data_IF_373423000212
#
_entry.id   IF_373423000212
#
_cell.length_a   1.000
_cell.length_b   1.000
_cell.length_c   1.000
_cell.angle_alpha   90.00
_cell.angle_beta   90.00
_cell.angle_gamma   90.00
#
_symmetry.space_group_name_H-M   'P 1'
#
loop_
_entity.id
_entity.type
_entity.pdbx_description
1 polymer ?
#
# COMPACT_ATOMS: atom_id res chain seq x y z
N UNK A 1 -47.86 -45.47 -17.12
CA UNK A 1 -46.13 -45.24 -17.79
C UNK A 1 -45.66 -43.82 -17.79
N UNK A 2 -46.45 -42.73 -16.94
CA UNK A 2 -46.06 -41.85 -17.28
C UNK A 2 -45.53 -40.86 -16.00
N UNK A 3 -45.01 -41.99 -14.71
CA UNK A 3 -44.20 -41.25 -13.91
C UNK A 3 -42.51 -41.60 -13.89
N UNK A 4 -41.95 -42.41 -14.65
CA UNK A 4 -40.87 -42.59 -15.51
C UNK A 4 -40.06 -41.32 -16.06
N UNK A 5 -40.79 -40.71 -16.60
CA UNK A 5 -40.40 -39.86 -17.58
C UNK A 5 -39.77 -38.35 -16.83
N UNK A 6 -40.58 -38.00 -15.57
CA UNK A 6 -40.74 -37.25 -14.81
C UNK A 6 -39.22 -37.36 -13.75
N UNK A 7 -39.46 -38.57 -13.75
CA UNK A 7 -37.70 -38.66 -12.70
C UNK A 7 -36.47 -38.21 -13.55
N UNK A 8 -36.93 -39.19 -14.81
CA UNK A 8 -35.50 -38.72 -16.15
C UNK A 8 -35.34 -37.09 -16.15
N UNK A 9 -36.03 -35.97 -15.97
CA UNK A 9 -36.63 -34.67 -16.32
C UNK A 9 -35.85 -34.39 -15.16
N UNK A 10 -36.02 -34.69 -14.17
CA UNK A 10 -36.04 -33.92 -12.49
C UNK A 10 -34.47 -34.32 -12.84
N UNK A 11 -33.61 -35.41 -12.97
CA UNK A 11 -32.36 -36.04 -12.99
C UNK A 11 -31.36 -35.52 -13.67
N UNK A 12 -31.66 -35.14 -15.01
CA UNK A 12 -31.16 -34.26 -15.74
C UNK A 12 -31.10 -32.85 -15.78
N UNK A 13 -32.02 -32.26 -14.90
CA UNK A 13 -31.71 -30.89 -14.63
C UNK A 13 -30.88 -30.64 -13.23
N UNK A 14 -30.88 -31.40 -12.38
CA UNK A 14 -30.17 -31.73 -11.26
C UNK A 14 -28.29 -31.77 -11.45
N UNK A 15 -28.34 -32.66 -12.79
CA UNK A 15 -27.04 -32.91 -12.86
C UNK A 15 -26.29 -31.43 -14.01
N UNK A 16 -27.49 -31.31 -14.69
CA UNK A 16 -26.76 -29.92 -15.95
C UNK A 16 -26.56 -28.80 -14.27
N UNK A 17 -27.32 -28.57 -13.83
CA UNK A 17 -27.25 -27.45 -12.46
C UNK A 17 -26.26 -27.88 -11.95
N UNK A 18 -25.60 -28.86 -11.46
CA UNK A 18 -24.37 -29.31 -10.79
C UNK A 18 -23.36 -28.98 -11.63
N UNK A 19 -23.19 -29.61 -12.58
CA UNK A 19 -21.85 -29.40 -13.52
C UNK A 19 -21.62 -27.36 -13.81
N UNK A 20 -22.91 -26.53 -14.50
CA UNK A 20 -22.94 -25.36 -14.53
C UNK A 20 -22.43 -25.09 -12.77
N UNK A 21 -22.73 -24.95 -12.17
CA UNK A 21 -21.78 -24.90 -10.78
C UNK A 21 -20.50 -25.35 -10.47
N UNK A 22 -20.16 -26.27 -10.89
CA UNK A 22 -18.33 -26.74 -10.68
C UNK A 22 -17.79 -25.73 -11.78
N UNK A 23 -18.84 -25.87 -12.91
CA UNK A 23 -17.64 -24.93 -14.10
C UNK A 23 -17.48 -23.60 -13.69
N UNK A 24 -18.27 -23.27 -13.00
CA UNK A 24 -18.41 -21.46 -12.29
C UNK A 24 -17.19 -21.55 -11.14
N UNK A 25 -17.53 -22.29 -10.32
CA UNK A 25 -16.62 -22.55 -9.10
C UNK A 25 -15.06 -22.38 -10.17
N UNK A 26 -14.87 -23.50 -10.90
CA UNK A 26 -13.60 -23.74 -11.20
C UNK A 26 -13.11 -22.62 -12.01
N UNK A 27 -13.70 -21.75 -12.62
CA UNK A 27 -13.29 -20.54 -13.39
C UNK A 27 -13.43 -19.46 -12.45
N UNK A 28 -14.05 -19.02 -11.93
CA UNK A 28 -14.39 -17.71 -10.54
C UNK A 28 -13.67 -17.88 -10.11
N UNK A 29 -13.43 -18.87 -8.84
CA UNK A 29 -12.32 -19.24 -7.73
C UNK A 29 -10.85 -18.74 -8.34
N UNK A 30 -10.34 -19.11 -9.34
CA UNK A 30 -8.54 -18.74 -9.52
C UNK A 30 -8.56 -17.49 -9.64
N UNK A 31 -9.61 -16.69 -10.47
CA UNK A 31 -9.46 -15.18 -10.97
C UNK A 31 -9.57 -14.39 -9.01
N UNK A 32 -10.78 -14.95 -8.54
CA UNK A 32 -9.97 -13.98 -7.28
C UNK A 32 -8.97 -14.70 -6.45
N UNK A 33 -8.39 -15.65 -6.68
CA UNK A 33 -7.42 -16.28 -6.19
C UNK A 33 -6.04 -14.86 -6.59
N UNK A 34 -6.15 -15.33 -7.79
CA UNK A 34 -5.22 -14.14 -8.50
C UNK A 34 -5.37 -13.00 -8.11
N UNK A 35 -6.55 -12.12 -8.46
CA UNK A 35 -6.67 -10.66 -7.75
C UNK A 35 -6.43 -10.50 -6.18
N UNK A 36 -6.25 -11.44 -5.14
CA UNK A 36 -5.39 -11.08 -3.96
C UNK A 36 -4.30 -11.60 -3.64
N UNK A 37 -3.88 -12.72 -4.44
CA UNK A 37 -3.01 -12.26 -4.29
C UNK A 37 -1.65 -11.22 -5.36
N UNK A 38 -2.49 -10.97 -5.99
CA UNK A 38 -1.45 -9.46 -6.67
C UNK A 38 -1.59 -8.66 -5.63
N UNK A 39 -3.04 -8.06 -4.91
CA UNK A 39 -3.46 -7.14 -3.69
C UNK A 39 -2.23 -7.35 -2.76
N UNK A 40 -2.08 -8.61 -2.53
CA UNK A 40 -0.76 -8.65 -1.21
C UNK A 40 0.78 -9.08 -1.99
N UNK A 41 1.10 -8.83 -3.06
CA UNK A 41 2.40 -8.90 -3.08
C UNK A 41 3.04 -8.19 -3.81
N UNK A 42 2.22 -6.49 -3.67
CA UNK A 42 2.91 -5.25 -4.44
C UNK A 42 3.91 -4.63 -3.56
N UNK A 43 5.17 -4.51 -4.36
CA UNK A 43 5.52 -3.45 -3.17
C UNK A 43 5.62 -2.56 -2.55
N UNK A 44 5.84 -2.39 -1.16
CA UNK A 44 5.81 -1.23 -0.64
C UNK A 44 5.76 0.09 -1.33
N UNK A 45 5.52 0.85 -1.45
CA UNK A 45 6.32 2.29 -1.67
C UNK A 45 6.87 2.81 -1.05
N UNK A 46 8.29 3.09 -1.32
CA UNK A 46 9.55 3.85 -0.55
C UNK A 46 8.84 5.63 -0.81
N UNK A 47 8.97 6.56 -0.26
CA UNK A 47 9.37 8.34 -0.27
C UNK A 47 10.71 8.76 0.38
N UNK A 48 10.75 9.84 -0.79
CA UNK A 48 11.81 10.62 -0.57
C UNK A 48 11.83 11.55 -0.38
N UNK A 49 12.24 12.03 1.20
CA UNK A 49 11.99 14.42 1.04
C UNK A 49 14.18 14.28 1.08
N UNK A 50 14.32 15.41 0.61
CA UNK A 50 15.43 15.94 0.78
C UNK A 50 15.10 17.37 1.44
N UNK A 51 15.68 17.63 2.09
CA UNK A 51 15.16 18.83 2.84
C UNK A 51 16.68 19.61 3.71
N UNK A 52 16.86 21.07 3.00
CA UNK A 52 17.73 21.56 3.57
C UNK A 52 17.16 23.39 4.64
N UNK A 53 17.96 23.26 5.82
CA UNK A 53 17.73 24.63 6.68
C UNK A 53 18.87 25.44 7.11
N UNK A 54 18.30 26.18 7.78
CA UNK A 54 18.91 27.23 8.00
C UNK A 54 19.67 26.78 9.52
N UNK A 55 18.61 26.39 10.41
CA UNK A 55 18.60 26.01 11.76
C UNK A 55 18.44 24.35 11.84
N UNK A 56 19.16 23.36 12.38
CA UNK A 56 18.56 21.99 12.94
C UNK A 56 18.36 21.58 14.34
N UNK A 57 17.25 21.33 14.61
CA UNK A 57 17.28 20.96 15.97
C UNK A 57 18.45 19.80 16.44
N UNK A 58 19.00 19.62 17.44
CA UNK A 58 19.82 19.25 18.14
C UNK A 58 20.43 16.95 17.91
N UNK A 59 18.91 16.55 17.74
CA UNK A 59 18.94 15.19 16.88
C UNK A 59 17.59 15.03 16.53
N UNK A 60 17.65 14.16 15.84
CA UNK A 60 15.82 13.94 15.01
C UNK A 60 15.53 12.45 15.60
N UNK A 61 15.60 12.98 16.51
CA UNK A 61 14.68 11.32 16.68
C UNK A 61 12.83 11.83 17.27
N UNK A 62 12.71 13.05 17.31
CA UNK A 62 11.73 13.53 17.19
C UNK A 62 10.59 13.77 15.81
N UNK A 63 11.63 13.88 15.02
CA UNK A 63 11.27 13.51 13.68
C UNK A 63 11.01 11.85 13.23
N UNK A 64 12.12 11.31 13.59
CA UNK A 64 11.41 9.74 13.34
C UNK A 64 10.05 8.86 14.72
N UNK A 65 10.02 9.50 15.54
CA UNK A 65 8.89 9.46 16.45
C UNK A 65 7.62 9.52 15.65
N UNK A 66 7.39 10.87 15.07
CA UNK A 66 6.69 11.46 14.62
C UNK A 66 6.13 10.89 12.75
N UNK A 67 7.13 10.15 12.37
CA UNK A 67 6.93 9.33 11.15
C UNK A 67 6.59 8.24 11.37
N UNK A 68 7.20 7.33 12.19
CA UNK A 68 6.54 6.57 12.95
C UNK A 68 4.95 6.48 13.47
N UNK A 69 4.32 7.33 14.11
CA UNK A 69 3.36 7.68 14.51
C UNK A 69 2.13 7.81 13.01
N UNK A 70 2.40 8.03 11.65
CA UNK A 70 1.93 8.45 10.72
C UNK A 70 0.97 6.88 10.45
N UNK A 71 -0.13 7.09 10.13
CA UNK A 71 -1.01 5.98 9.59
C UNK A 71 0.13 5.27 8.00
N UNK A 72 0.12 3.74 8.32
CA UNK A 72 0.61 3.22 7.13
C UNK A 72 2.32 2.67 7.12
N UNK A 73 2.90 3.69 7.51
CA UNK A 73 4.01 3.97 7.75
C UNK A 73 4.88 3.30 8.90
N UNK A 74 5.80 2.21 8.22
CA UNK A 74 5.92 0.89 8.47
C UNK A 74 7.67 0.78 8.57
N UNK A 75 8.64 1.82 7.83
CA UNK A 75 9.84 1.69 7.74
C UNK A 75 10.32 3.50 8.31
N UNK A 76 10.77 4.28 8.47
CA UNK A 76 12.12 5.59 8.33
C UNK A 76 13.42 5.44 8.93
N UNK A 77 13.98 6.12 7.85
CA UNK A 77 15.14 6.24 7.87
C UNK A 77 15.61 7.88 7.43
N UNK A 78 16.10 8.53 8.34
CA UNK A 78 16.90 9.73 8.61
C UNK A 78 18.19 9.86 8.46
N UNK A 79 18.66 10.78 7.36
CA UNK A 79 20.09 11.07 7.60
C UNK A 79 20.54 11.84 7.64
N UNK A 80 21.41 13.03 7.97
CA UNK A 80 22.02 14.10 8.11
C UNK A 80 23.54 14.54 7.39
N UNK A 81 23.59 15.26 6.74
CA UNK A 81 24.33 16.03 6.18
C UNK A 81 24.37 17.44 6.21
N UNK A 82 25.56 17.72 6.99
CA UNK A 82 25.75 19.09 7.05
C UNK A 82 24.03 20.01 7.71
N UNK A 83 23.61 20.86 7.02
CA UNK A 83 22.54 21.42 7.22
C UNK A 83 21.28 20.27 6.17
N UNK A 84 21.51 19.88 5.40
CA UNK A 84 20.91 19.15 4.61
C UNK A 84 19.74 17.53 5.19
N UNK A 85 18.83 17.65 5.47
CA UNK A 85 18.42 16.40 5.57
C UNK A 85 17.61 15.24 4.65
N UNK A 86 18.09 13.91 4.78
CA UNK A 86 17.26 13.20 3.77
C UNK A 86 16.74 12.27 4.84
N UNK A 87 15.10 12.48 4.67
CA UNK A 87 13.90 11.08 5.27
C UNK A 87 13.65 10.53 3.91
N UNK A 88 13.72 9.06 4.18
CA UNK A 88 13.12 7.78 3.77
C UNK A 88 12.06 7.30 4.59
N UNK A 89 10.51 6.90 3.71
CA UNK A 89 9.95 5.65 4.67
C UNK A 89 9.01 4.94 3.71
N UNK A 90 8.87 3.91 4.03
CA UNK A 90 7.96 3.16 3.54
C UNK A 90 6.55 3.11 4.16
N UNK A 91 5.87 2.94 3.14
CA UNK A 91 4.21 2.65 3.69
C UNK A 91 3.92 1.41 2.81
N UNK A 92 2.85 0.93 4.23
CA UNK A 92 2.05 -0.18 3.76
C UNK A 92 0.85 -0.23 2.79
N UNK A 93 0.32 0.95 2.60
CA UNK A 93 -0.80 0.54 1.54
C UNK A 93 -0.04 0.88 0.06
N UNK A 94 -0.67 -0.10 -0.37
CA UNK A 94 -0.25 -0.60 -2.16
C UNK A 94 -0.55 0.30 -3.25
N UNK A 95 -0.46 0.39 -4.18
CA UNK A 95 -0.31 1.17 -5.34
C UNK A 95 -2.04 1.42 -5.90
N UNK A 96 -2.66 0.59 -5.21
CA UNK A 96 -4.60 0.72 -5.36
C UNK A 96 -4.86 2.00 -4.78
N UNK A 97 -4.42 2.88 -4.01
CA UNK A 97 -5.37 3.87 -3.16
C UNK A 97 -4.37 5.34 -2.95
N UNK A 98 -3.52 5.07 -3.57
CA UNK A 98 -2.65 6.48 -3.51
C UNK A 98 -1.84 6.83 -2.03
N UNK A 99 -0.86 6.46 -1.54
CA UNK A 99 -1.54 6.18 -0.08
C UNK A 99 -1.43 7.74 0.22
N UNK A 100 -2.12 8.40 1.64
CA UNK A 100 -2.24 9.38 2.30
C UNK A 100 -0.26 9.85 2.78
N UNK A 101 0.34 10.80 2.15
CA UNK A 101 1.38 10.85 3.20
C UNK A 101 1.54 11.95 3.41
N UNK A 102 2.20 11.66 5.00
CA UNK A 102 2.34 12.98 5.51
C UNK A 102 2.75 14.04 5.06
N UNK A 103 2.39 15.46 5.40
CA UNK A 103 3.15 16.48 4.87
C UNK A 103 4.24 16.87 5.84
N UNK A 104 5.12 16.31 5.88
CA UNK A 104 6.49 16.68 6.60
C UNK A 104 6.53 18.26 6.82
N UNK A 105 6.55 19.39 5.24
CA UNK A 105 6.82 20.05 5.44
C UNK A 105 6.75 21.42 6.36
N UNK A 106 5.11 21.22 7.00
CA UNK A 106 4.47 21.86 7.81
C UNK A 106 5.37 21.13 8.95
N UNK A 107 5.18 20.22 9.29
CA UNK A 107 6.05 20.04 10.48
C UNK A 107 7.03 20.01 11.04
N UNK A 108 8.07 20.74 9.92
CA UNK A 108 9.59 20.83 10.69
C UNK A 108 9.89 22.05 11.44
N UNK A 109 8.92 22.69 11.29
CA UNK A 109 9.14 24.02 12.68
C UNK A 109 8.47 23.67 13.83
N UNK A 110 7.76 23.02 14.12
CA UNK A 110 7.59 22.04 15.19
C UNK A 110 8.22 21.46 15.51
N UNK A 111 9.20 20.66 15.14
CA UNK A 111 9.75 19.60 15.37
C UNK A 111 11.06 20.56 15.36
N UNK A 112 11.32 21.47 15.42
CA UNK A 112 13.08 22.45 15.57
C UNK A 112 13.54 22.42 14.31
N UNK A 113 13.13 22.09 13.14
CA UNK A 113 13.89 22.49 11.83
C UNK A 113 13.01 23.87 11.39
N UNK A 114 14.27 25.07 10.96
CA UNK A 114 13.72 26.36 10.74
C UNK A 114 14.65 27.00 9.85
N UNK A 115 13.89 27.87 8.97
CA UNK A 115 14.26 28.25 7.71
C UNK A 115 14.63 27.26 6.49
N UNK A 116 13.58 26.59 6.11
CA UNK A 116 13.29 26.02 5.32
C UNK A 116 14.28 26.50 3.96
N UNK A 117 15.67 26.20 3.66
CA UNK A 117 16.14 26.69 1.84
C UNK A 117 16.13 26.12 0.98
N UNK A 118 15.75 24.94 1.09
CA UNK A 118 15.15 23.83 -0.11
C UNK A 118 14.74 22.61 -0.01
N UNK A 119 13.79 22.06 -0.81
CA UNK A 119 12.56 21.17 -0.24
C UNK A 119 12.49 20.16 -1.86
N UNK A 120 13.01 18.98 -1.55
CA UNK A 120 12.81 18.55 -3.07
C UNK A 120 12.19 16.84 -2.50
N UNK A 121 10.76 16.41 -3.07
CA UNK A 121 10.25 15.08 -2.64
C UNK A 121 9.90 14.90 -3.64
N UNK A 122 10.60 13.23 -3.60
CA UNK A 122 10.54 12.23 -4.62
C UNK A 122 9.77 10.94 -4.35
N UNK A 123 8.74 10.55 -5.39
CA UNK A 123 7.83 9.58 -4.93
C UNK A 123 8.64 8.57 -6.06
N UNK A 124 9.21 7.74 -5.59
CA UNK A 124 10.47 6.76 -6.63
C UNK A 124 9.26 5.40 -5.93
N UNK A 125 8.51 4.99 -6.96
CA UNK A 125 7.77 3.99 -7.35
C UNK A 125 9.56 2.73 -7.34
N UNK A 126 9.83 1.74 -6.54
CA UNK A 126 10.88 0.87 -5.96
C UNK A 126 10.25 -0.24 -7.61
N UNK A 127 10.76 0.81 -8.67
CA UNK A 127 10.72 -0.41 -10.15
C UNK A 127 12.34 0.41 -10.84
N UNK A 128 13.31 0.04 -9.91
CA UNK A 128 15.28 -0.04 -10.43
C UNK A 128 15.49 -1.40 -10.13
#
# INVERSE_FOLDING_TARGET
MKRTWRIRLVTLSLFLGLLAFITISLVAFPEIILIVATAFTQPPMDYSVSAEFRELPADDKELKRWLHEQHGVYICLVSRTGKRIQIVWGHSQTRFSDPVTPDLRKEFDRLGYHGLIAYEEDKSHRDR
#
